data_IF_995952984166
#
_entry.id   IF_995952984166
#
_cell.length_a   1.000
_cell.length_b   1.000
_cell.length_c   1.000
_cell.angle_alpha   90.00
_cell.angle_beta   90.00
_cell.angle_gamma   90.00
#
_symmetry.space_group_name_H-M   'P 1'
#
loop_
_entity.id
_entity.type
_entity.pdbx_description
1 polymer ?
#
# COMPACT_ATOMS: atom_id res chain seq x y z
N UNK A 1 3.14 16.87 -8.17
CA UNK A 1 1.40 15.93 -8.84
C UNK A 1 0.43 16.49 -8.39
N UNK A 2 -0.49 16.20 -8.48
CA UNK A 2 -1.84 17.12 -8.51
C UNK A 2 -3.13 16.03 -8.53
N UNK A 3 -3.21 16.15 -6.80
CA UNK A 3 -4.30 14.99 -6.51
C UNK A 3 -5.66 14.95 -7.60
N UNK A 4 -6.13 13.65 -7.56
CA UNK A 4 -7.04 13.77 -9.12
C UNK A 4 -8.42 13.92 -8.24
N UNK A 5 -8.46 14.20 -7.27
CA UNK A 5 -10.19 14.43 -6.17
C UNK A 5 -10.55 15.87 -6.19
N UNK A 6 -9.38 16.29 -5.42
CA UNK A 6 -9.45 17.52 -4.70
C UNK A 6 -8.55 18.56 -5.32
N UNK A 7 -7.79 18.61 -6.38
CA UNK A 7 -6.79 19.13 -7.53
C UNK A 7 -5.94 19.92 -6.44
N UNK A 8 -5.26 19.58 -5.35
CA UNK A 8 -4.63 19.74 -4.10
C UNK A 8 -2.75 18.97 -4.50
N UNK A 9 -2.16 19.43 -3.83
CA UNK A 9 -0.44 19.04 -3.69
C UNK A 9 -0.84 17.86 -3.66
N UNK A 10 0.37 17.01 -3.95
CA UNK A 10 0.22 15.74 -3.32
C UNK A 10 1.88 15.70 -3.14
N UNK A 11 2.55 15.02 -1.99
CA UNK A 11 4.01 14.84 -2.05
C UNK A 11 4.58 13.40 -1.47
N UNK A 12 5.52 13.06 -1.74
CA UNK A 12 6.13 11.55 -1.52
C UNK A 12 5.88 11.26 0.05
N UNK A 13 5.04 10.05 0.81
CA UNK A 13 4.87 9.94 1.87
C UNK A 13 5.07 8.66 2.21
N UNK A 14 4.42 7.73 3.24
CA UNK A 14 4.67 6.11 3.53
C UNK A 14 3.25 6.17 4.22
N UNK A 15 2.50 5.08 4.06
CA UNK A 15 1.45 4.46 4.24
C UNK A 15 1.17 2.81 5.11
N UNK A 16 0.49 2.46 5.55
CA UNK A 16 0.07 1.08 5.95
C UNK A 16 -0.71 0.70 4.76
N UNK A 17 -0.76 0.12 4.47
CA UNK A 17 -1.74 -1.28 3.21
C UNK A 17 -2.82 -2.13 3.98
N UNK A 18 -3.68 -2.51 3.63
CA UNK A 18 -4.55 -3.28 4.22
C UNK A 18 -4.96 -3.67 3.26
N UNK A 19 -4.93 -5.43 2.96
CA UNK A 19 -5.96 -6.36 2.20
C UNK A 19 -6.24 -7.26 3.26
N UNK A 20 -8.14 -7.09 2.52
CA UNK A 20 -8.51 -8.32 3.52
C UNK A 20 -8.41 -9.03 2.16
N UNK A 21 -8.06 -10.37 2.65
CA UNK A 21 -8.36 -12.00 1.61
C UNK A 21 -9.04 -12.79 1.91
N UNK A 22 -10.05 -13.65 1.25
CA UNK A 22 -10.98 -14.67 2.12
C UNK A 22 -10.42 -15.20 2.85
N UNK A 23 -9.52 -15.81 3.19
CA UNK A 23 -9.16 -16.30 3.98
C UNK A 23 -7.34 -16.07 4.78
N UNK A 24 -7.28 -15.05 4.45
CA UNK A 24 -6.40 -13.85 5.63
C UNK A 24 -6.21 -12.68 5.73
N UNK A 25 -6.01 -11.65 6.72
CA UNK A 25 -5.99 -10.10 6.57
C UNK A 25 -4.25 -9.84 6.45
N UNK A 26 -3.55 -9.06 5.51
CA UNK A 26 -2.76 -8.77 5.18
C UNK A 26 -1.65 -7.01 5.27
N UNK A 27 -1.42 -6.76 6.31
CA UNK A 27 -1.18 -5.64 6.74
C UNK A 27 -0.03 -5.16 5.90
N UNK A 28 0.92 -4.30 5.39
CA UNK A 28 1.84 -4.03 4.76
C UNK A 28 2.31 -2.76 5.02
N UNK A 29 3.04 -2.46 6.16
CA UNK A 29 3.53 -1.37 6.80
C UNK A 29 4.68 -0.34 5.88
N UNK A 30 4.66 0.38 6.31
CA UNK A 30 5.55 1.68 5.42
C UNK A 30 5.62 1.62 3.55
N UNK A 31 4.55 1.59 3.61
CA UNK A 31 4.31 1.52 1.65
C UNK A 31 4.64 2.39 1.25
N UNK A 32 5.63 3.34 0.42
CA UNK A 32 5.79 4.34 -0.27
C UNK A 32 4.59 4.62 -1.37
N UNK A 33 4.07 5.99 -0.96
CA UNK A 33 2.88 6.83 -1.96
C UNK A 33 3.01 7.98 -2.17
N UNK A 34 1.89 8.41 -2.87
CA UNK A 34 2.45 9.85 -3.14
C UNK A 34 0.86 10.07 -2.44
N UNK A 35 1.08 11.03 -1.77
CA UNK A 35 -0.22 11.70 -0.10
C UNK A 35 -0.65 12.74 -0.56
N UNK A 36 -2.21 13.38 -0.61
CA UNK A 36 -2.30 14.69 -0.50
C UNK A 36 -2.33 14.96 0.56
N UNK A 37 -1.76 16.45 0.77
CA UNK A 37 -2.04 17.19 1.98
C UNK A 37 -3.30 17.62 1.99
N UNK A 38 -4.15 17.70 1.29
CA UNK A 38 -5.50 18.73 1.54
C UNK A 38 -6.86 17.58 1.84
N UNK A 39 -6.93 16.43 0.75
CA UNK A 39 -7.96 15.81 1.36
C UNK A 39 -7.55 14.30 2.04
N UNK A 40 -6.04 13.85 1.97
CA UNK A 40 -5.49 12.85 2.31
C UNK A 40 -5.59 11.69 1.87
N UNK A 41 -5.79 11.86 0.26
CA UNK A 41 -6.04 10.64 -0.86
C UNK A 41 -4.30 10.22 -1.30
N UNK A 42 -4.42 8.38 -0.96
CA UNK A 42 -3.10 8.14 -1.54
C UNK A 42 -3.03 7.36 -2.76
N UNK A 43 -2.15 7.46 -3.61
CA UNK A 43 -1.80 7.23 -5.10
C UNK A 43 -0.80 6.33 -4.89
N UNK A 44 -0.50 5.12 -4.99
CA UNK A 44 0.53 4.12 -5.80
C UNK A 44 0.99 4.20 -7.04
N UNK A 45 2.42 4.59 -7.26
CA UNK A 45 3.06 4.07 -8.47
C UNK A 45 2.56 2.37 -9.28
N UNK A 46 2.55 2.33 -10.36
CA UNK A 46 2.52 0.77 -10.87
C UNK A 46 3.79 -0.17 -9.87
N UNK A 47 4.79 0.61 -9.99
CA UNK A 47 5.92 0.12 -9.69
C UNK A 47 5.72 -0.73 -8.19
N UNK A 48 5.07 0.36 -7.17
CA UNK A 48 4.63 -0.14 -5.91
C UNK A 48 3.59 -0.79 -5.68
N UNK A 49 2.46 -0.75 -6.66
CA UNK A 49 1.18 -1.31 -6.70
C UNK A 49 1.50 -3.37 -6.87
N UNK A 50 2.49 -3.16 -8.68
CA UNK A 50 3.45 -5.02 -8.22
C UNK A 50 3.76 -5.64 -7.18
N UNK A 51 4.56 -4.67 -6.64
CA UNK A 51 5.11 -5.10 -5.16
C UNK A 51 4.27 -5.39 -4.56
N UNK A 52 3.06 -4.82 -4.05
CA UNK A 52 2.18 -5.02 -3.02
C UNK A 52 1.61 -6.57 -3.39
N UNK A 53 1.18 -6.42 -4.80
CA UNK A 53 0.53 -7.42 -5.42
C UNK A 53 1.56 -9.19 -4.68
N UNK A 54 3.10 -8.80 -5.18
CA UNK A 54 3.82 -9.54 -5.32
C UNK A 54 3.96 -10.19 -3.99
N UNK A 55 3.92 -9.35 -2.86
CA UNK A 55 3.99 -9.95 -1.52
C UNK A 55 2.42 -10.18 -0.97
N UNK A 56 1.20 -10.01 -1.32
CA UNK A 56 0.50 -10.78 -1.63
C UNK A 56 0.20 -12.15 -1.56
N UNK A 57 0.63 -12.06 -3.05
CA UNK A 57 0.38 -13.58 -3.72
C UNK A 57 1.43 -14.79 -2.98
N UNK A 58 2.65 -13.95 -2.17
CA UNK A 58 3.56 -14.90 -1.59
C UNK A 58 3.16 -15.33 -0.37
N UNK A 59 2.26 -15.02 0.22
CA UNK A 59 1.69 -14.49 1.46
C UNK A 59 -0.01 -15.60 1.58
N UNK A 60 -0.34 -14.94 0.78
CA UNK A 60 -1.53 -16.19 0.62
C UNK A 60 -1.16 -17.66 -0.10
N UNK A 61 0.09 -18.30 -0.22
CA UNK A 61 0.59 -19.40 -0.08
C UNK A 61 1.17 -19.99 1.05
N UNK A 62 1.07 -18.89 2.43
CA UNK A 62 2.18 -19.56 3.27
C UNK A 62 1.29 -19.02 4.93
N UNK A 63 0.09 -18.64 4.88
CA UNK A 63 -0.58 -18.05 6.02
C UNK A 63 -1.65 -18.76 6.27
N UNK A 64 -1.87 -18.47 7.87
CA UNK A 64 -3.26 -18.81 8.13
C UNK A 64 -4.81 -18.07 8.44
N UNK A 65 -3.95 -16.93 8.96
CA UNK A 65 -5.41 -15.84 8.93
C UNK A 65 -4.59 -14.46 9.22
N UNK A 66 -3.58 -13.75 9.64
CA UNK A 66 -2.79 -12.92 9.81
C UNK A 66 -1.69 -12.84 9.30
N UNK A 67 -1.15 -11.50 8.82
CA UNK A 67 0.00 -11.49 8.39
C UNK A 67 0.32 -9.55 8.57
N UNK A 68 1.58 -9.37 9.12
CA UNK A 68 2.13 -8.33 9.38
C UNK A 68 3.47 -7.76 8.53
N UNK A 69 3.70 -7.31 7.55
CA UNK A 69 4.86 -7.32 6.66
C UNK A 69 4.85 -5.89 6.55
N UNK A 70 6.39 -5.19 6.92
CA UNK A 70 6.92 -4.40 6.62
C UNK A 70 7.31 -4.37 5.14
N UNK A 71 7.58 -2.91 3.98
CA UNK A 71 7.42 -2.95 3.02
C UNK A 71 9.03 -2.48 2.85
N UNK A 72 10.04 -3.15 2.90
CA UNK A 72 11.57 -3.01 3.18
C UNK A 72 11.69 -2.86 1.08
N UNK A 73 12.14 -1.94 1.34
CA UNK A 73 13.12 -1.32 0.11
C UNK A 73 14.19 -1.93 -0.20
N UNK A 74 14.19 -3.31 0.16
CA UNK A 74 15.40 -3.64 -1.05
C UNK A 74 15.47 -3.69 -2.23
#
# INVERSE_FOLDING_TARGET
MTCFYCKGTMAESTTTHFAELDNCCVIIKNVPCMKCYQCGEVVYTAAFAQRIEQIIDSLEKALTEIAVVNYSAA
#
